data_IF_599050609774
#
_entry.id   IF_599050609774
#
_cell.length_a   1.000
_cell.length_b   1.000
_cell.length_c   1.000
_cell.angle_alpha   90.00
_cell.angle_beta   90.00
_cell.angle_gamma   90.00
#
_symmetry.space_group_name_H-M   'P 1'
#
loop_
_entity.id
_entity.type
_entity.pdbx_description
1 polymer ?
#
# COMPACT_ATOMS: atom_id res chain seq x y z
N UNK A 1 -12.26 12.15 10.82
CA UNK A 1 -11.05 11.76 10.25
C UNK A 1 -9.64 11.73 10.58
N UNK A 2 -8.96 10.20 10.67
CA UNK A 2 -7.21 9.98 11.15
C UNK A 2 -6.52 9.79 9.87
N UNK A 3 -5.60 9.73 9.68
CA UNK A 3 -4.58 9.07 9.05
C UNK A 3 -3.66 8.13 10.07
N UNK A 4 -3.60 7.22 8.80
CA UNK A 4 -2.43 5.73 8.85
C UNK A 4 -1.38 5.83 7.74
N UNK A 5 -0.06 5.54 8.73
CA UNK A 5 1.25 5.31 7.66
C UNK A 5 1.89 6.49 7.74
N UNK A 6 2.86 6.59 6.84
CA UNK A 6 3.75 7.70 6.91
C UNK A 6 4.43 7.64 5.34
N UNK A 7 3.61 6.92 4.44
CA UNK A 7 4.59 7.37 3.34
C UNK A 7 3.66 8.14 1.88
N UNK A 8 4.00 9.42 1.80
CA UNK A 8 3.18 10.14 1.32
C UNK A 8 4.24 10.99 0.17
N UNK A 9 3.75 11.18 -0.91
CA UNK A 9 4.85 11.58 -2.28
C UNK A 9 3.92 12.56 -3.01
N UNK A 10 5.32 13.93 -3.44
CA UNK A 10 4.33 15.25 -4.35
C UNK A 10 4.74 14.47 -5.28
N UNK A 11 5.80 13.89 -5.85
CA UNK A 11 5.58 13.00 -7.45
C UNK A 11 6.32 12.05 -7.58
N UNK A 12 5.89 10.83 -8.57
CA UNK A 12 6.59 9.72 -9.14
C UNK A 12 8.05 9.19 -8.69
N UNK A 13 8.68 10.63 -8.90
CA UNK A 13 10.26 10.50 -8.28
C UNK A 13 10.57 10.23 -7.15
N UNK A 14 9.45 11.00 -6.02
CA UNK A 14 9.64 10.27 -4.45
C UNK A 14 9.03 9.07 -3.94
N UNK A 15 8.03 8.67 -4.35
CA UNK A 15 7.33 7.40 -4.81
C UNK A 15 8.86 5.94 -5.20
N UNK A 16 9.49 6.40 -6.36
CA UNK A 16 10.57 5.35 -6.24
C UNK A 16 11.87 5.46 -5.75
N UNK A 17 12.40 6.91 -5.17
CA UNK A 17 13.72 7.00 -4.28
C UNK A 17 12.73 6.22 -2.60
N UNK A 18 11.93 6.37 -2.18
CA UNK A 18 11.14 5.60 -0.93
C UNK A 18 10.91 3.90 -1.43
N UNK A 19 10.40 3.71 -2.31
CA UNK A 19 10.26 2.11 -2.79
C UNK A 19 11.79 1.75 -2.61
N UNK A 20 12.72 2.04 -3.44
CA UNK A 20 14.08 1.57 -3.35
C UNK A 20 14.93 2.51 -1.64
N UNK A 21 14.53 3.02 -1.01
CA UNK A 21 15.12 2.85 0.65
C UNK A 21 14.41 1.97 1.13
N UNK A 22 13.32 1.27 1.16
CA UNK A 22 12.91 0.08 1.64
C UNK A 22 13.08 -1.09 1.36
N UNK A 23 14.03 -1.21 -0.02
CA UNK A 23 14.69 -2.90 -0.37
C UNK A 23 15.77 -3.21 0.36
N UNK A 24 16.56 -2.55 1.39
CA UNK A 24 17.47 -3.63 2.23
C UNK A 24 16.85 -4.09 3.25
N UNK A 25 15.39 -3.41 3.78
CA UNK A 25 14.34 -3.87 4.77
C UNK A 25 13.62 -5.02 4.33
N UNK A 26 13.58 -5.27 3.39
CA UNK A 26 12.69 -6.27 2.71
C UNK A 26 13.43 -7.60 2.49
N UNK A 27 14.70 -7.15 1.97
CA UNK A 27 15.69 -8.66 1.87
C UNK A 27 16.09 -8.98 3.46
N UNK A 28 16.05 -8.46 3.88
CA UNK A 28 16.38 -8.52 5.87
C UNK A 28 15.24 -9.18 6.55
N UNK A 29 13.91 -8.79 6.26
CA UNK A 29 12.89 -9.40 6.35
C UNK A 29 12.87 -11.12 6.10
N UNK A 30 12.63 -10.89 4.95
CA UNK A 30 12.96 -12.73 4.16
C UNK A 30 13.94 -13.39 4.23
N UNK A 31 15.22 -13.09 4.81
CA UNK A 31 16.03 -13.71 5.35
C UNK A 31 15.74 -14.28 6.82
N UNK A 32 15.05 -13.49 7.53
CA UNK A 32 15.09 -14.00 9.11
C UNK A 32 13.63 -14.79 8.67
N UNK A 33 12.65 -14.61 8.15
CA UNK A 33 11.74 -15.55 7.92
C UNK A 33 12.12 -16.91 7.55
N UNK A 34 12.90 -16.84 6.38
CA UNK A 34 13.26 -18.10 5.99
C UNK A 34 14.46 -18.60 7.15
N UNK A 35 15.01 -17.96 7.63
CA UNK A 35 15.97 -18.95 8.70
C UNK A 35 15.04 -19.54 9.86
N UNK A 36 14.01 -18.93 9.93
CA UNK A 36 13.18 -19.15 11.31
C UNK A 36 12.31 -20.35 10.44
N UNK A 37 12.26 -20.19 9.26
CA UNK A 37 11.78 -22.07 8.58
C UNK A 37 12.81 -23.04 8.43
N UNK A 38 13.88 -22.69 9.00
CA UNK A 38 15.21 -23.59 9.48
C UNK A 38 15.48 -24.08 7.47
N UNK A 39 15.39 -22.94 6.42
CA UNK A 39 16.15 -23.42 5.37
C UNK A 39 17.65 -23.38 5.42
N UNK A 40 18.40 -24.58 4.70
CA UNK A 40 19.85 -24.47 4.26
C UNK A 40 19.64 -23.33 3.13
N UNK A 41 21.00 -23.38 2.84
CA UNK A 41 22.03 -22.51 1.72
C UNK A 41 21.56 -22.85 0.71
N UNK A 42 21.54 -24.26 0.44
CA UNK A 42 20.96 -24.66 -0.89
C UNK A 42 19.17 -24.11 -1.28
N UNK A 43 18.68 -24.84 -0.17
CA UNK A 43 17.26 -24.50 -0.64
C UNK A 43 16.93 -22.59 0.04
N UNK A 44 17.96 -21.67 0.02
CA UNK A 44 17.32 -20.68 0.44
C UNK A 44 18.20 -20.44 -1.33
N UNK A 45 19.26 -20.26 -1.50
CA UNK A 45 19.57 -20.14 -2.96
C UNK A 45 18.33 -20.58 -4.22
N UNK A 46 17.98 -21.39 -4.10
CA UNK A 46 16.42 -22.09 -4.69
C UNK A 46 15.26 -21.52 -4.81
N UNK A 47 14.78 -21.14 -3.80
CA UNK A 47 13.30 -20.57 -3.57
C UNK A 47 13.29 -19.06 -2.86
N UNK A 48 14.53 -18.57 -2.83
CA UNK A 48 14.20 -16.99 -2.51
C UNK A 48 15.60 -16.20 -3.80
N UNK A 49 14.11 -16.02 -4.57
CA UNK A 49 14.65 -15.20 -5.68
C UNK A 49 14.46 -14.16 -5.78
N UNK A 50 14.99 -13.24 -6.78
CA UNK A 50 14.82 -11.75 -6.35
C UNK A 50 13.27 -11.58 -6.63
N UNK A 51 12.59 -12.02 -7.70
CA UNK A 51 11.02 -11.97 -7.14
C UNK A 51 10.18 -11.87 -5.92
N UNK A 52 10.46 -12.98 -4.87
CA UNK A 52 10.52 -12.97 -3.49
C UNK A 52 11.14 -12.13 -3.36
N UNK A 53 11.77 -11.40 -2.76
CA UNK A 53 12.50 -10.18 -1.99
C UNK A 53 11.53 -8.61 -2.78
N UNK A 54 11.23 -9.03 -4.22
CA UNK A 54 10.76 -7.84 -4.98
C UNK A 54 8.76 -8.17 -4.24
N UNK A 55 8.48 -8.98 -4.02
CA UNK A 55 7.15 -9.30 -3.53
C UNK A 55 7.25 -8.76 -2.04
N UNK A 56 8.30 -8.84 -1.19
CA UNK A 56 8.46 -8.99 0.06
C UNK A 56 8.35 -7.02 -0.22
N UNK A 57 9.03 -6.33 -0.50
CA UNK A 57 9.23 -4.85 -1.01
C UNK A 57 8.22 -4.20 -1.27
N UNK A 58 7.68 -4.57 -2.15
CA UNK A 58 6.24 -4.49 -2.69
C UNK A 58 5.39 -4.02 -1.68
N UNK A 59 4.91 -5.73 -0.54
CA UNK A 59 4.48 -5.21 0.57
C UNK A 59 4.89 -4.51 1.78
N UNK A 60 6.03 -4.27 1.88
CA UNK A 60 6.54 -3.34 2.96
C UNK A 60 6.33 -1.85 2.26
N UNK A 61 6.24 -1.63 1.34
CA UNK A 61 6.27 -0.03 0.38
C UNK A 61 4.51 0.31 0.62
N UNK A 62 4.02 -0.75 0.67
CA UNK A 62 2.27 -0.75 0.58
C UNK A 62 1.86 -0.61 1.66
N UNK A 63 2.76 -1.32 3.10
CA UNK A 63 2.40 -1.31 4.22
C UNK A 63 2.60 0.17 4.95
N UNK A 64 3.32 0.81 4.32
CA UNK A 64 4.02 2.41 5.20
C UNK A 64 2.84 3.32 4.09
N UNK A 65 2.48 3.18 3.20
CA UNK A 65 1.38 4.32 2.51
C UNK A 65 0.83 5.19 3.17
N UNK A 66 0.91 6.61 3.69
CA UNK A 66 -0.31 7.31 4.46
C UNK A 66 -1.52 6.94 3.80
N UNK A 67 -2.97 6.64 4.50
CA UNK A 67 -3.95 6.63 4.42
C UNK A 67 -5.00 7.27 5.03
N UNK A 68 -5.96 7.99 4.19
CA UNK A 68 -6.75 8.70 5.15
C UNK A 68 -8.56 7.69 5.37
N UNK A 69 -8.55 7.82 6.25
CA UNK A 69 -9.82 6.93 7.22
C UNK A 69 -10.31 7.75 7.59
N UNK A 70 -12.17 7.94 7.45
CA UNK A 70 -13.03 8.65 7.53
C UNK A 70 -14.34 7.94 7.35
N UNK A 71 -15.54 8.72 7.90
CA UNK A 71 -16.84 8.82 7.49
C UNK A 71 -16.73 8.58 5.67
N UNK A 72 -18.07 8.04 5.06
CA UNK A 72 -18.70 9.00 3.77
C UNK A 72 -18.71 10.44 3.42
N UNK A 73 -19.11 11.30 4.57
CA UNK A 73 -19.22 12.61 4.46
C UNK A 73 -17.65 13.12 4.30
N UNK A 74 -16.86 12.79 5.02
CA UNK A 74 -15.65 12.98 5.33
C UNK A 74 -15.02 12.60 3.61
N UNK A 75 -14.94 11.65 3.13
CA UNK A 75 -15.08 11.19 1.90
C UNK A 75 -15.24 12.02 0.82
N UNK A 76 -16.74 12.45 0.50
CA UNK A 76 -17.23 13.20 -0.37
C UNK A 76 -16.87 14.60 -0.83
N UNK A 77 -16.29 15.15 0.95
CA UNK A 77 -16.05 16.86 0.82
C UNK A 77 -14.22 16.58 0.52
N UNK A 78 -13.56 15.86 0.39
CA UNK A 78 -12.65 15.54 0.06
C UNK A 78 -12.57 15.14 -1.66
N UNK A 79 -13.44 14.32 -1.93
CA UNK A 79 -13.43 13.85 -3.28
C UNK A 79 -14.11 15.06 -4.36
N UNK A 80 -14.76 16.31 -4.07
CA UNK A 80 -15.37 17.00 -4.30
C UNK A 80 -14.10 18.23 -4.38
N UNK A 81 -13.02 18.47 -3.54
CA UNK A 81 -11.61 19.14 -3.79
C UNK A 81 -10.76 18.46 -4.61
N UNK A 82 -11.05 17.12 -5.13
CA UNK A 82 -10.48 16.38 -5.91
C UNK A 82 -10.56 16.67 -7.44
N UNK A 83 -8.83 16.81 -8.25
CA UNK A 83 -10.07 16.48 -9.46
C UNK A 83 -9.21 15.50 -10.28
N UNK A 84 -8.42 14.22 -9.83
CA UNK A 84 -8.17 13.12 -9.99
C UNK A 84 -9.38 12.12 -10.01
N UNK A 85 -8.79 10.78 -11.10
CA UNK A 85 -9.83 9.61 -11.47
C UNK A 85 -9.92 9.74 -9.53
N UNK A 86 -10.80 8.85 -9.08
CA UNK A 86 -11.03 8.11 -8.24
C UNK A 86 -11.67 6.24 -8.07
N UNK A 87 -10.69 5.35 -7.78
CA UNK A 87 -11.69 4.15 -8.40
C UNK A 87 -11.82 3.67 -6.77
N UNK A 88 -13.78 3.38 -6.47
CA UNK A 88 -13.68 3.31 -5.16
C UNK A 88 -13.98 1.64 -5.18
N UNK A 89 -13.52 0.67 -4.28
CA UNK A 89 -14.24 -0.76 -4.11
C UNK A 89 -14.80 -0.98 -2.74
N UNK A 90 -15.70 -1.45 -2.89
CA UNK A 90 -16.70 -2.14 -1.99
C UNK A 90 -17.90 -1.92 -1.69
N UNK A 91 -18.72 -1.89 -0.69
CA UNK A 91 -20.08 -1.80 -0.62
C UNK A 91 -20.63 -0.34 -0.93
N UNK A 92 -21.67 0.06 -1.73
CA UNK A 92 -22.36 1.37 -1.46
C UNK A 92 -22.97 1.86 -0.11
N UNK A 93 -23.60 0.92 0.72
CA UNK A 93 -24.18 1.20 2.16
C UNK A 93 -23.63 0.66 3.06
N UNK A 94 -22.40 1.50 3.43
CA UNK A 94 -21.55 1.17 4.63
C UNK A 94 -21.16 2.75 4.79
N UNK A 95 -21.09 2.98 6.15
CA UNK A 95 -21.12 4.28 6.67
C UNK A 95 -19.15 4.89 6.02
N UNK A 96 -18.30 3.89 6.55
CA UNK A 96 -16.86 4.21 6.39
C UNK A 96 -16.09 4.29 5.01
N UNK A 97 -15.36 5.14 4.89
CA UNK A 97 -14.24 4.60 3.63
C UNK A 97 -12.76 5.15 4.26
N UNK A 98 -12.24 4.57 3.76
CA UNK A 98 -10.09 4.62 3.52
C UNK A 98 -10.07 5.05 2.44
N UNK A 99 -9.15 5.93 2.44
CA UNK A 99 -8.52 6.08 0.53
C UNK A 99 -6.87 6.63 0.44
N UNK A 100 -6.73 6.61 -0.51
CA UNK A 100 -5.24 7.31 -0.45
C UNK A 100 -5.24 7.69 -2.38
N UNK A 101 -4.73 9.03 -2.57
CA UNK A 101 -4.11 9.54 -3.38
C UNK A 101 -2.64 9.19 -4.10
N UNK A 102 -2.10 9.20 -5.32
CA UNK A 102 -1.32 8.56 -6.18
C UNK A 102 -0.96 10.22 -6.16
N UNK A 103 0.73 10.10 -6.54
CA UNK A 103 1.38 11.70 -7.08
C UNK A 103 0.73 11.95 -8.49
N UNK A 104 0.05 11.03 -9.25
CA UNK A 104 0.25 11.26 -10.99
C UNK A 104 -1.60 11.51 -11.10
N UNK A 105 -2.22 11.87 -10.56
CA UNK A 105 -3.81 11.99 -10.33
C UNK A 105 -4.83 10.97 -10.31
N UNK A 106 -4.19 10.36 -9.55
CA UNK A 106 -5.15 9.32 -9.53
C UNK A 106 -5.50 8.92 -8.19
N UNK A 107 -6.52 7.77 -7.35
CA UNK A 107 -6.80 7.77 -6.51
C UNK A 107 -7.16 6.29 -6.10
N UNK A 108 -7.27 5.99 -4.72
CA UNK A 108 -8.23 4.45 -4.89
C UNK A 108 -9.05 4.84 -3.14
N UNK A 109 -9.77 4.36 -2.92
CA UNK A 109 -11.05 3.99 -1.92
C UNK A 109 -11.27 2.85 -1.78
N UNK A 110 -11.66 2.30 -0.03
CA UNK A 110 -12.15 1.13 0.08
C UNK A 110 -13.00 1.39 1.11
N UNK A 111 -14.37 0.85 0.79
CA UNK A 111 -15.63 1.53 2.20
C UNK A 111 -15.60 0.17 2.90
N UNK A 112 -16.15 0.28 4.20
CA UNK A 112 -16.13 -0.41 5.23
C UNK A 112 -16.88 -0.26 5.89
N UNK A 113 -17.49 -1.12 7.21
CA UNK A 113 -19.21 -0.72 8.15
C UNK A 113 -17.81 -0.94 9.58
N UNK A 114 -17.34 -1.80 9.60
CA UNK A 114 -16.45 -2.62 11.30
C UNK A 114 -15.37 -2.72 11.06
N UNK A 115 -14.37 -3.30 9.94
CA UNK A 115 -13.34 -3.89 9.90
C UNK A 115 -11.92 -2.71 9.31
N UNK A 116 -12.23 -1.85 10.12
CA UNK A 116 -11.01 -1.04 9.30
C UNK A 116 -9.51 -1.15 8.99
N UNK A 117 -9.26 -2.36 10.13
CA UNK A 117 -7.56 -2.95 9.70
C UNK A 117 -7.63 -3.57 8.50
N UNK A 118 -8.46 -4.29 8.45
CA UNK A 118 -8.78 -5.07 7.15
C UNK A 118 -8.94 -4.23 6.10
N UNK A 119 -9.68 -3.33 6.07
CA UNK A 119 -10.07 -2.09 5.19
C UNK A 119 -8.28 -1.50 4.23
N UNK A 120 -8.28 -0.73 5.65
CA UNK A 120 -6.63 -0.48 5.34
C UNK A 120 -5.63 -1.16 4.90
N UNK A 121 -5.40 -2.23 4.97
CA UNK A 121 -4.63 -3.54 4.68
C UNK A 121 -5.11 -3.47 3.04
N UNK A 122 -6.37 -3.89 2.94
CA UNK A 122 -6.62 -3.65 1.45
C UNK A 122 -6.79 -2.76 0.41
N UNK A 123 -6.92 -1.59 1.12
CA UNK A 123 -6.69 -0.57 0.13
C UNK A 123 -5.09 0.00 0.07
N UNK A 124 -4.35 -0.73 0.75
CA UNK A 124 -2.77 -0.27 0.56
C UNK A 124 -2.10 -1.10 -0.23
N UNK A 125 -3.10 -2.35 -0.87
CA UNK A 125 -2.69 -2.94 -1.40
C UNK A 125 -3.14 -2.90 -2.86
N UNK A 126 -4.39 -2.35 -3.13
CA UNK A 126 -4.79 -1.69 -4.10
C UNK A 126 -4.05 -0.68 -4.69
N UNK A 127 -3.86 0.24 -3.60
CA UNK A 127 -3.16 1.84 -4.15
C UNK A 127 -1.85 1.07 -4.87
N UNK A 128 -0.81 0.33 -4.28
CA UNK A 128 0.43 -0.37 -4.76
C UNK A 128 0.18 -0.61 -6.15
N UNK A 129 -0.84 -1.76 -6.32
CA UNK A 129 -1.37 -2.19 -7.59
C UNK A 129 -1.21 -1.43 -8.89
N UNK A 130 -2.14 -0.47 -8.37
CA UNK A 130 -3.03 0.75 -9.14
C UNK A 130 -1.87 1.98 -9.54
N UNK A 131 -1.55 2.25 -8.59
CA UNK A 131 -0.75 3.79 -8.28
C UNK A 131 0.47 3.65 -8.80
N UNK A 132 1.10 2.44 -8.20
CA UNK A 132 2.54 2.29 -8.03
C UNK A 132 3.15 1.24 -8.55
N UNK A 133 2.62 0.36 -8.91
CA UNK A 133 3.05 -1.07 -9.40
C UNK A 133 4.00 -0.59 -10.82
N UNK A 134 3.20 0.22 -11.90
CA UNK A 134 4.37 0.15 -13.25
C UNK A 134 5.33 2.18 -13.04
N UNK A 135 5.06 2.23 -11.68
CA UNK A 135 5.53 3.71 -11.16
C UNK A 135 6.78 3.64 -10.90
N UNK A 136 7.37 2.53 -9.67
CA UNK A 136 8.48 2.68 -8.73
C UNK A 136 9.28 1.03 -9.69
#
# INVERSE_FOLDING_TARGET
>A
MHTVGTFTFESAADARAQYESVGPAAQTVVREVTKAMAFDRAEYDDRVTSEVVETARDALFASLLEVRVGNREEFEDWRDSYDGEVTTVGHEDVDHVVWHAGPDGEAVAATFQNEEAAAVATLRRQAFGRLYRDLV
#
